data_IF_036096751059
#
_entry.id   IF_036096751059
#
_cell.length_a   1.000
_cell.length_b   1.000
_cell.length_c   1.000
_cell.angle_alpha   90.00
_cell.angle_beta   90.00
_cell.angle_gamma   90.00
#
_symmetry.space_group_name_H-M   'P 1'
#
loop_
_entity.id
_entity.type
_entity.pdbx_description
1 polymer ?
#
# COMPACT_ATOMS: atom_id res chain seq x y z
N UNK A 1 -3.92 -0.90 -11.64
CA UNK A 1 -3.40 -0.78 -10.05
C UNK A 1 -1.93 -0.06 -10.40
N UNK A 2 -0.80 -0.13 -11.16
CA UNK A 2 0.00 0.46 -11.07
C UNK A 2 -0.02 2.07 -11.17
N UNK A 3 -0.65 2.79 -12.23
CA UNK A 3 -1.04 4.00 -12.30
C UNK A 3 -1.58 4.78 -11.07
N UNK A 4 -2.35 3.71 -10.79
CA UNK A 4 -3.43 4.62 -9.92
C UNK A 4 -3.11 4.48 -8.34
N UNK A 5 -1.83 3.50 -8.03
CA UNK A 5 -1.26 3.19 -7.14
C UNK A 5 -0.29 4.91 -6.94
N UNK A 6 0.28 4.84 -8.26
CA UNK A 6 0.78 6.15 -8.73
C UNK A 6 -0.11 7.74 -8.46
N UNK A 7 -0.88 7.63 -9.00
CA UNK A 7 -1.80 8.99 -8.40
C UNK A 7 -2.34 9.34 -6.92
N UNK A 8 -2.29 8.37 -6.42
CA UNK A 8 -2.56 8.37 -5.03
C UNK A 8 -1.30 8.51 -3.57
N UNK A 9 -0.19 8.37 -4.52
CA UNK A 9 1.15 8.33 -4.30
C UNK A 9 1.33 7.51 -3.37
N UNK A 10 0.73 6.55 -3.16
CA UNK A 10 1.32 5.16 -2.87
C UNK A 10 1.99 4.68 -2.61
N UNK A 11 2.74 4.32 -4.57
CA UNK A 11 3.76 4.05 -5.17
C UNK A 11 4.36 5.22 -5.64
N UNK A 12 5.87 5.55 -5.17
CA UNK A 12 6.38 6.52 -5.56
C UNK A 12 7.09 6.13 -6.55
N UNK A 13 7.55 7.71 -8.21
CA UNK A 13 8.24 6.96 -9.17
C UNK A 13 9.70 8.00 -8.92
N UNK A 14 10.64 7.39 -8.93
CA UNK A 14 11.86 8.12 -9.20
C UNK A 14 12.31 7.47 -10.28
N UNK A 15 12.09 8.31 -11.47
CA UNK A 15 13.01 8.28 -12.77
C UNK A 15 12.29 6.85 -13.15
N UNK A 16 13.21 6.05 -13.40
CA UNK A 16 13.03 4.56 -14.23
C UNK A 16 12.11 3.69 -12.63
N UNK A 17 12.70 4.23 -11.61
CA UNK A 17 12.52 3.22 -10.61
C UNK A 17 11.03 3.66 -9.75
N UNK A 18 10.67 2.43 -9.53
CA UNK A 18 9.32 2.85 -8.23
C UNK A 18 9.56 1.95 -6.76
N UNK A 19 9.01 2.67 -6.01
CA UNK A 19 8.96 2.20 -4.28
C UNK A 19 7.56 2.01 -4.19
N UNK A 20 7.64 1.50 -2.82
CA UNK A 20 6.41 1.11 -2.14
C UNK A 20 6.88 1.07 -0.60
N UNK A 21 6.03 2.23 0.00
CA UNK A 21 6.33 2.27 1.50
C UNK A 21 7.75 2.53 1.66
N UNK A 22 8.93 3.00 1.17
CA UNK A 22 9.88 3.39 0.91
C UNK A 22 11.15 1.66 0.56
N UNK A 23 10.35 0.88 0.19
CA UNK A 23 10.67 -0.40 -0.36
C UNK A 23 10.98 -0.22 -2.15
N UNK A 24 11.81 -0.56 -2.43
CA UNK A 24 12.30 -0.85 -3.60
C UNK A 24 11.63 -1.41 -4.46
N UNK A 25 10.53 -1.57 -5.30
CA UNK A 25 9.97 -2.81 -6.03
C UNK A 25 10.35 -3.09 -7.53
N UNK A 26 10.71 -2.40 -7.89
CA UNK A 26 11.47 -2.29 -9.35
C UNK A 26 11.74 -1.61 -9.88
N UNK A 27 12.55 -1.28 -11.22
CA UNK A 27 12.80 -0.43 -12.70
C UNK A 27 11.98 -1.16 -13.75
N UNK A 28 10.96 0.21 -13.77
CA UNK A 28 9.83 0.14 -14.50
C UNK A 28 8.69 -0.43 -14.60
N UNK A 29 7.53 -0.29 -15.50
CA UNK A 29 6.14 -0.93 -15.25
C UNK A 29 5.84 -2.14 -15.03
N UNK A 30 6.45 -2.60 -15.76
CA UNK A 30 6.52 -3.86 -16.27
C UNK A 30 6.95 -4.74 -14.82
N UNK A 31 8.15 -4.22 -14.03
CA UNK A 31 8.82 -5.48 -13.41
C UNK A 31 7.72 -5.00 -11.33
N UNK A 32 7.43 -3.85 -11.81
CA UNK A 32 6.38 -3.72 -10.86
C UNK A 32 4.63 -4.44 -10.89
N UNK A 33 4.32 -4.37 -11.56
CA UNK A 33 3.13 -5.34 -12.35
C UNK A 33 4.02 -6.96 -11.79
N UNK A 34 4.75 -7.39 -12.12
CA UNK A 34 5.42 -8.95 -12.06
C UNK A 34 5.72 -8.79 -10.47
N UNK A 35 6.25 -7.57 -9.58
CA UNK A 35 5.95 -8.09 -8.02
C UNK A 35 5.22 -8.29 -7.58
N UNK A 36 3.83 -7.30 -8.14
CA UNK A 36 2.40 -7.72 -7.70
C UNK A 36 1.60 -8.67 -7.94
N UNK A 37 1.95 -8.95 -9.34
CA UNK A 37 1.22 -10.60 -9.52
C UNK A 37 2.13 -11.91 -8.54
N UNK A 38 3.15 -11.23 -8.42
CA UNK A 38 3.86 -12.37 -7.29
C UNK A 38 3.72 -12.33 -5.77
N UNK A 39 3.12 -11.19 -5.37
CA UNK A 39 2.91 -10.75 -4.18
C UNK A 39 1.44 -9.89 -4.13
N UNK A 40 0.33 -11.12 -4.09
CA UNK A 40 -1.02 -10.33 -4.48
C UNK A 40 -1.47 -10.02 -3.28
N UNK A 41 -0.74 -10.31 -1.76
CA UNK A 41 -1.09 -9.98 -0.79
C UNK A 41 -0.65 -8.33 -0.66
N UNK A 42 0.33 -8.22 -1.93
CA UNK A 42 0.94 -6.65 -1.49
C UNK A 42 -0.07 -5.80 -2.77
N UNK A 43 -0.60 -6.32 -3.50
CA UNK A 43 -1.66 -6.27 -4.24
C UNK A 43 -3.28 -5.62 -3.87
N UNK A 44 -3.27 -6.95 -3.29
CA UNK A 44 -4.82 -6.49 -1.94
C UNK A 44 -4.05 -5.40 -1.59
N UNK A 45 -3.41 -4.94 -0.34
CA UNK A 45 -3.35 -4.02 -0.08
C UNK A 45 -3.18 -2.86 -0.63
N UNK A 46 -2.49 -2.91 -1.65
CA UNK A 46 -2.51 -1.52 -2.61
C UNK A 46 -3.96 -1.09 -2.93
N UNK A 47 -4.25 -1.96 -3.68
CA UNK A 47 -6.13 -2.06 -4.14
C UNK A 47 -6.88 -1.35 -2.62
N UNK A 48 -6.58 -1.66 -1.89
CA UNK A 48 -7.45 -1.39 -0.66
C UNK A 48 -6.80 0.15 -0.20
N UNK A 49 -5.98 0.49 0.14
CA UNK A 49 -5.68 1.85 0.41
C UNK A 49 -6.34 2.43 -0.92
N UNK A 50 -5.99 2.29 -2.26
CA UNK A 50 -6.52 3.16 -3.51
C UNK A 50 -8.18 3.90 -2.97
N UNK A 51 -8.75 2.14 -3.16
CA UNK A 51 -10.32 2.11 -2.74
C UNK A 51 -10.80 2.96 -1.69
N UNK A 52 -9.81 3.14 -0.33
CA UNK A 52 -10.36 4.11 0.99
C UNK A 52 -9.82 4.83 0.50
N UNK A 53 -8.49 6.07 -0.08
CA UNK A 53 -8.24 6.99 -0.72
C UNK A 53 -9.42 7.81 -1.45
N UNK A 54 -9.68 6.59 -2.28
CA UNK A 54 -10.97 7.53 -3.27
C UNK A 54 -12.13 7.65 -2.60
N UNK A 55 -12.43 6.79 -1.80
CA UNK A 55 -13.71 7.00 -1.10
C UNK A 55 -13.77 7.85 0.43
N UNK A 56 -12.26 8.36 0.47
CA UNK A 56 -12.46 9.50 1.44
C UNK A 56 -11.78 10.54 0.53
N UNK A 57 -11.39 10.74 -0.28
CA UNK A 57 -11.47 11.99 -1.39
C UNK A 57 -13.42 12.81 -1.47
N UNK A 58 -13.39 12.66 -0.23
CA UNK A 58 -14.02 13.71 0.45
C UNK A 58 -13.24 14.73 1.89
N UNK A 59 -12.90 14.39 2.26
CA UNK A 59 -11.68 14.42 2.93
C UNK A 59 -10.18 14.19 3.69
N UNK A 60 -9.39 15.11 2.41
CA UNK A 60 -8.35 14.49 2.39
C UNK A 60 -7.10 13.93 4.18
N UNK A 61 -6.78 13.13 3.62
CA UNK A 61 -5.25 13.01 4.56
C UNK A 61 -5.54 12.76 6.01
N UNK A 62 -4.77 11.29 5.76
CA UNK A 62 -4.45 10.64 7.35
C UNK A 62 -5.49 9.72 8.24
N UNK A 63 -5.58 8.40 7.59
CA UNK A 63 -5.87 7.76 8.78
C UNK A 63 -4.96 6.90 8.58
N UNK A 64 -4.04 7.06 9.81
CA UNK A 64 -3.00 5.70 10.36
C UNK A 64 -4.12 5.24 11.16
N UNK A 65 -4.32 4.04 10.41
CA UNK A 65 -4.73 2.71 11.26
C UNK A 65 -4.06 1.99 11.82
N UNK A 66 -3.08 2.73 13.30
CA UNK A 66 -2.65 1.55 14.37
C UNK A 66 -3.74 0.73 14.84
N UNK A 67 -3.12 -0.26 14.05
CA UNK A 67 -3.15 -1.54 14.44
C UNK A 67 -2.98 -1.82 15.93
N UNK A 68 -3.51 -1.14 17.13
CA UNK A 68 -2.84 -1.00 18.62
C UNK A 68 -3.12 -2.91 18.84
N UNK A 69 -1.94 -3.17 18.65
CA UNK A 69 -1.95 -4.46 19.25
C UNK A 69 -2.30 -4.43 21.08
N UNK A 70 -3.33 -5.16 21.34
CA UNK A 70 -3.61 -5.59 22.56
C UNK A 70 -3.01 -6.89 22.78
N UNK A 71 -1.68 -7.14 23.37
CA UNK A 71 -1.61 -8.46 23.66
C UNK A 71 -2.16 -7.79 25.59
N UNK A 72 -3.80 -8.29 25.54
CA UNK A 72 -4.01 -8.11 26.89
C UNK A 72 -4.01 -9.46 27.54
N UNK A 73 -3.09 -10.25 28.25
CA UNK A 73 -3.30 -10.41 29.28
C UNK A 73 -4.61 -11.59 29.59
N UNK A 74 -5.16 -12.57 29.28
CA UNK A 74 -5.37 -13.63 30.22
C UNK A 74 -4.98 -15.07 30.16
N UNK A 75 -4.06 -14.48 31.30
CA UNK A 75 -3.63 -15.90 32.34
C UNK A 75 -4.88 -16.23 33.07
N UNK A 76 -5.91 -17.04 32.46
CA UNK A 76 -6.94 -18.23 33.34
C UNK A 76 -6.07 -19.45 33.77
N UNK A 77 -6.17 -19.46 34.94
CA UNK A 77 -5.81 -20.26 35.98
C UNK A 77 -4.69 -21.05 36.48
#
# INVERSE_FOLDING_TARGET
LVDLAVQQDIVQKAGAWYSYQGNKIGQGKNNVIRYFEENTQIAEEIERNIREQLLTTGTNGAVQIEDEEEPDLLLES
#
